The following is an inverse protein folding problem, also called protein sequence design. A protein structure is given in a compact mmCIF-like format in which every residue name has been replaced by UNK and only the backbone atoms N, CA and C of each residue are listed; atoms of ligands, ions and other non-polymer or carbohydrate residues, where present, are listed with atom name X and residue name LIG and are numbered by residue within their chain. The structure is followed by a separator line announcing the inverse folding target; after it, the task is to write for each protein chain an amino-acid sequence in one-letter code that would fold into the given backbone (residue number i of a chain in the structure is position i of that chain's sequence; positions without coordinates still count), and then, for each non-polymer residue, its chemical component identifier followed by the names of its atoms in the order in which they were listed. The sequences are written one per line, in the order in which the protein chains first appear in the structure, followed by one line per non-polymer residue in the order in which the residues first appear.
data_IF_069632295795
#
_entry.id   IF_069632295795
#
_cell.length_a   1.000
_cell.length_b   1.000
_cell.length_c   1.000
_cell.angle_alpha   90.00
_cell.angle_beta   90.00
_cell.angle_gamma   90.00
#
_symmetry.space_group_name_H-M   'P 1'
#
loop_
_entity.id
_entity.type
_entity.pdbx_description
1 polymer ?
#
# COMPACT_ATOMS: atom_id res chain seq x y z
N UNK A 1 -53.01 -15.22 48.84
CA UNK A 1 -53.09 -14.11 49.60
C UNK A 1 -52.37 -13.43 48.38
N UNK A 2 -53.62 -12.62 47.93
CA UNK A 2 -53.64 -11.39 46.40
C UNK A 2 -52.92 -10.29 47.01
N UNK A 3 -52.47 -9.23 46.53
CA UNK A 3 -52.33 -7.88 45.89
C UNK A 3 -51.51 -7.46 44.61
N UNK A 4 -52.18 -7.56 43.78
CA UNK A 4 -52.87 -5.71 43.09
C UNK A 4 -51.98 -4.85 42.59
N UNK A 5 -51.83 -4.98 41.09
CA UNK A 5 -51.34 -4.21 40.08
C UNK A 5 -51.91 -2.70 40.28
N UNK A 6 -50.96 -1.94 40.48
CA UNK A 6 -50.92 -0.32 39.49
C UNK A 6 -49.96 0.50 38.82
N UNK A 7 -50.41 0.95 37.87
CA UNK A 7 -49.35 1.72 36.51
C UNK A 7 -49.51 3.08 36.99
N UNK A 8 -48.72 3.91 37.01
CA UNK A 8 -48.63 5.23 36.12
C UNK A 8 -47.63 6.30 35.38
N UNK A 9 -48.63 6.43 34.38
CA UNK A 9 -47.49 7.30 33.32
C UNK A 9 -47.40 8.54 33.33
N UNK A 10 -47.70 9.59 32.94
CA UNK A 10 -46.15 10.54 32.44
C UNK A 10 -46.43 11.77 33.15
N UNK A 11 -45.10 12.28 33.32
CA UNK A 11 -45.30 13.75 33.16
C UNK A 11 -44.63 14.48 32.46
N UNK A 12 -45.09 15.33 31.31
CA UNK A 12 -43.93 15.84 30.25
C UNK A 12 -44.13 17.23 31.14
N UNK A 13 -43.26 17.79 31.32
CA UNK A 13 -42.67 19.20 31.28
C UNK A 13 -41.75 20.10 30.60
N UNK A 14 -42.16 20.97 29.35
CA UNK A 14 -41.59 21.93 28.51
C UNK A 14 -41.28 22.81 29.21
N UNK A 15 -39.86 24.05 29.64
CA UNK A 15 -39.40 25.22 29.14
C UNK A 15 -38.81 25.35 28.73
N UNK A 16 -38.04 26.10 28.19
CA UNK A 16 -38.34 27.02 27.51
C UNK A 16 -37.15 28.41 27.90
N UNK A 17 -36.36 28.63 26.59
CA UNK A 17 -35.82 29.69 26.25
C UNK A 17 -35.25 30.18 27.14
N UNK A 18 -33.58 30.73 26.62
CA UNK A 18 -32.81 32.20 26.32
C UNK A 18 -31.63 32.14 25.79
N UNK A 19 -31.30 32.13 24.89
CA UNK A 19 -30.09 32.44 24.14
C UNK A 19 -28.60 33.07 24.49
N UNK A 20 -27.47 32.72 24.23
CA UNK A 20 -26.62 33.90 23.85
C UNK A 20 -25.85 33.34 22.54
N UNK A 21 -25.42 34.19 21.64
CA UNK A 21 -25.15 34.38 20.60
C UNK A 21 -23.76 34.71 20.94
N UNK A 22 -22.39 33.99 20.65
CA UNK A 22 -21.32 34.16 20.49
C UNK A 22 -20.60 33.42 18.80
N UNK A 23 -20.21 34.53 18.35
CA UNK A 23 -19.82 34.62 17.13
C UNK A 23 -18.41 33.81 17.15
N UNK A 24 -17.66 32.75 16.57
CA UNK A 24 -16.35 32.07 16.39
C UNK A 24 -16.55 32.02 14.84
N UNK A 25 -15.63 32.73 14.43
CA UNK A 25 -15.20 32.30 13.59
C UNK A 25 -14.42 31.19 12.82
N UNK A 26 -14.87 30.27 12.66
CA UNK A 26 -13.82 29.31 12.22
C UNK A 26 -14.55 28.91 10.48
N UNK A 27 -14.35 29.50 9.35
CA UNK A 27 -14.85 29.11 8.30
C UNK A 27 -13.58 28.41 7.37
N UNK A 28 -12.11 28.00 8.29
CA UNK A 28 -10.97 27.58 7.63
C UNK A 28 -11.04 25.75 7.20
N UNK A 29 -11.56 24.73 8.14
CA UNK A 29 -11.34 23.85 8.41
C UNK A 29 -12.93 22.89 7.81
N UNK A 30 -13.86 23.77 7.31
CA UNK A 30 -14.90 23.06 6.47
C UNK A 30 -14.53 22.41 5.17
N UNK A 31 -13.71 23.31 4.68
CA UNK A 31 -13.19 22.79 3.34
C UNK A 31 -12.46 22.24 2.79
N UNK A 32 -11.23 21.90 3.93
CA UNK A 32 -10.42 20.90 3.91
C UNK A 32 -11.29 19.19 3.92
N UNK A 33 -12.10 19.29 4.82
CA UNK A 33 -13.19 17.86 5.38
C UNK A 33 -13.95 17.51 3.58
N UNK A 34 -14.52 18.87 3.09
CA UNK A 34 -15.60 18.88 1.95
C UNK A 34 -14.45 18.44 0.39
N UNK A 35 -13.21 18.69 0.24
CA UNK A 35 -12.02 18.14 -0.57
C UNK A 35 -11.42 16.69 -0.32
N UNK A 36 -11.34 16.55 0.70
CA UNK A 36 -11.72 14.77 1.07
C UNK A 36 -12.68 13.31 0.92
N UNK A 37 -13.72 14.19 0.83
CA UNK A 37 -15.04 12.88 1.22
C UNK A 37 -15.43 13.57 -0.51
N UNK A 38 -14.83 14.52 -1.55
CA UNK A 38 -15.17 14.12 -3.00
C UNK A 38 -14.17 13.33 -3.79
N UNK A 39 -12.96 13.15 -3.02
CA UNK A 39 -11.87 12.38 -3.47
C UNK A 39 -12.22 11.18 -3.52
N UNK A 40 -13.23 10.53 -1.99
CA UNK A 40 -12.88 9.34 -2.07
C UNK A 40 -14.00 9.12 -2.50
N UNK A 41 -15.06 9.42 -2.70
CA UNK A 41 -16.28 9.26 -3.64
C UNK A 41 -16.60 8.59 -5.02
N UNK A 42 -15.42 9.22 -5.56
CA UNK A 42 -14.60 9.10 -7.15
C UNK A 42 -13.78 7.70 -7.33
N UNK A 43 -13.69 7.19 -5.67
CA UNK A 43 -12.89 6.19 -5.93
C UNK A 43 -13.57 4.35 -5.49
N UNK A 44 -14.98 4.98 -4.94
CA UNK A 44 -15.90 3.96 -5.17
C UNK A 44 -16.69 3.95 -5.95
N UNK A 45 -17.23 5.01 -6.84
CA UNK A 45 -18.30 4.73 -8.16
C UNK A 45 -17.47 4.16 -9.20
N UNK A 46 -15.77 4.24 -9.13
CA UNK A 46 -15.29 3.73 -10.72
C UNK A 46 -15.55 2.49 -10.56
N UNK A 47 -16.29 1.39 -9.50
CA UNK A 47 -16.51 0.11 -9.45
C UNK A 47 -17.79 -0.58 -10.07
N UNK A 48 -18.36 0.64 -10.53
CA UNK A 48 -19.93 0.00 -10.80
C UNK A 48 -20.72 0.94 -12.02
N UNK A 49 -19.79 2.00 -12.95
CA UNK A 49 -20.17 2.40 -14.03
C UNK A 49 -18.94 2.34 -15.04
N UNK A 50 -19.67 1.60 -16.28
CA UNK A 50 -19.11 1.19 -17.56
C UNK A 50 -19.16 2.04 -18.88
N UNK A 51 -19.36 3.20 -18.53
CA UNK A 51 -19.69 4.62 -19.32
C UNK A 51 -19.58 5.85 -18.60
N UNK A 52 -18.46 6.44 -19.29
CA UNK A 52 -18.20 8.25 -19.06
C UNK A 52 -16.41 8.74 -18.67
N UNK A 53 -15.68 8.16 -19.81
CA UNK A 53 -14.42 8.97 -20.08
C UNK A 53 -14.07 9.81 -21.33
N UNK A 54 -14.62 11.31 -21.18
CA UNK A 54 -13.81 12.09 -22.36
C UNK A 54 -13.56 13.27 -21.70
N UNK A 55 -12.47 13.44 -22.07
CA UNK A 55 -12.53 15.05 -21.99
C UNK A 55 -11.51 15.60 -21.04
N UNK A 56 -9.90 15.12 -21.17
CA UNK A 56 -9.12 16.53 -20.26
C UNK A 56 -7.68 16.72 -21.29
N UNK A 57 -7.53 17.90 -22.09
CA UNK A 57 -6.71 18.24 -22.90
C UNK A 57 -5.41 18.10 -22.07
N UNK A 58 -4.14 17.77 -22.59
CA UNK A 58 -2.93 17.44 -22.25
C UNK A 58 -2.09 18.57 -23.56
N UNK A 59 -1.93 19.77 -23.09
CA UNK A 59 -0.66 20.45 -23.55
C UNK A 59 0.59 19.64 -23.76
N UNK A 60 1.31 20.19 -25.04
CA UNK A 60 2.53 19.48 -25.43
C UNK A 60 3.57 20.65 -25.27
N UNK A 61 4.73 20.95 -24.93
CA UNK A 61 6.06 21.01 -25.28
C UNK A 61 7.32 21.17 -24.95
N UNK A 62 8.28 20.54 -25.60
CA UNK A 62 9.71 20.72 -25.68
C UNK A 62 10.90 19.65 -26.43
N UNK A 63 10.85 19.48 -27.37
CA UNK A 63 12.18 18.88 -28.11
C UNK A 63 13.18 19.51 -27.68
N UNK A 64 14.44 18.52 -27.26
CA UNK A 64 15.54 19.29 -27.22
C UNK A 64 16.22 17.92 -28.16
N UNK A 65 16.95 18.35 -28.87
CA UNK A 65 17.92 17.90 -29.74
C UNK A 65 18.71 17.83 -29.16
N UNK A 66 20.55 16.35 -28.91
CA UNK A 66 21.75 16.81 -29.00
C UNK A 66 22.52 15.75 -29.64
N UNK A 67 23.42 16.66 -30.44
CA UNK A 67 24.11 16.24 -31.15
C UNK A 67 25.54 15.41 -30.76
N UNK A 68 25.75 14.20 -31.80
CA UNK A 68 26.79 13.43 -31.61
C UNK A 68 27.86 14.03 -32.26
N UNK A 69 29.20 13.62 -32.11
CA UNK A 69 30.42 13.83 -33.03
C UNK A 69 31.00 12.40 -32.66
N UNK A 70 30.87 11.59 -33.55
CA UNK A 70 31.94 10.90 -34.26
C UNK A 70 33.51 11.17 -33.81
N UNK A 71 34.71 10.31 -33.57
CA UNK A 71 35.77 9.89 -33.81
C UNK A 71 36.29 8.43 -34.47
N UNK A 72 36.53 8.21 -35.45
CA UNK A 72 37.42 6.70 -35.84
C UNK A 72 39.03 6.92 -35.42
N UNK A 73 39.52 5.72 -34.30
CA UNK A 73 40.61 5.50 -34.97
C UNK A 73 40.71 3.43 -34.80
N UNK A 74 41.06 3.11 -35.70
CA UNK A 74 41.30 1.23 -35.66
C UNK A 74 42.45 1.54 -35.13
N UNK A 75 42.76 0.47 -33.75
CA UNK A 75 44.32 -0.85 -34.05
C UNK A 75 44.20 -1.81 -33.89
N UNK A 76 44.90 -2.89 -34.20
CA UNK A 76 44.79 -4.41 -34.77
C UNK A 76 45.93 -4.65 -33.44
N UNK A 77 44.75 -6.08 -32.98
CA UNK A 77 46.24 -6.54 -32.40
C UNK A 77 46.53 -7.47 -31.21
N UNK A 78 45.83 -8.09 -30.15
CA UNK A 78 46.28 -8.84 -29.34
C UNK A 78 45.54 -9.89 -29.09
N UNK A 79 46.39 -11.46 -29.07
CA UNK A 79 45.93 -12.22 -29.27
C UNK A 79 45.16 -12.93 -28.12
N UNK A 80 44.31 -14.01 -28.29
CA UNK A 80 43.07 -14.26 -27.11
C UNK A 80 43.55 -15.73 -26.45
N UNK A 81 43.58 -15.03 -25.09
CA UNK A 81 44.17 -16.17 -24.17
C UNK A 81 42.95 -16.85 -23.61
N UNK A 82 42.62 -17.53 -24.31
CA UNK A 82 41.10 -18.40 -23.14
C UNK A 82 41.14 -18.32 -21.90
N UNK A 83 40.51 -17.16 -21.21
CA UNK A 83 40.05 -16.97 -19.65
C UNK A 83 38.86 -17.13 -19.55
N UNK A 84 38.74 -18.63 -18.49
CA UNK A 84 37.42 -18.76 -18.26
C UNK A 84 36.31 -17.97 -18.44
N UNK A 85 35.33 -18.37 -18.89
CA UNK A 85 33.65 -17.57 -18.35
C UNK A 85 33.50 -17.34 -17.21
N UNK A 86 33.62 -16.10 -16.89
CA UNK A 86 32.91 -15.56 -15.65
C UNK A 86 31.53 -15.16 -16.29
N UNK A 87 30.32 -15.82 -15.96
CA UNK A 87 29.37 -15.38 -16.18
C UNK A 87 28.83 -14.65 -15.49
N UNK A 88 29.07 -13.15 -16.24
CA UNK A 88 28.32 -11.98 -15.49
C UNK A 88 27.27 -12.15 -15.17
N UNK A 89 26.63 -12.40 -14.03
CA UNK A 89 25.32 -12.35 -13.96
C UNK A 89 24.77 -11.09 -14.30
N UNK A 90 24.15 -10.42 -15.04
CA UNK A 90 23.43 -9.55 -15.04
C UNK A 90 22.82 -8.41 -14.19
N UNK A 91 22.61 -7.75 -13.37
CA UNK A 91 22.63 -7.09 -12.70
C UNK A 91 21.41 -6.54 -12.74
N UNK A 92 20.65 -7.13 -12.02
CA UNK A 92 18.86 -6.41 -12.44
C UNK A 92 18.59 -5.16 -11.74
N UNK A 93 18.44 -4.33 -12.64
CA UNK A 93 18.63 -2.80 -12.26
C UNK A 93 16.83 -2.62 -11.58
N UNK A 94 15.90 -3.36 -12.30
CA UNK A 94 14.45 -2.56 -11.80
C UNK A 94 14.16 -4.05 -10.76
N UNK A 95 13.41 -3.20 -9.70
CA UNK A 95 12.66 -3.94 -8.87
C UNK A 95 11.71 -5.15 -8.75
N UNK A 96 11.21 -4.84 -10.06
CA UNK A 96 9.42 -5.27 -10.51
C UNK A 96 10.67 -6.24 -11.46
N UNK A 97 11.48 -6.66 -11.52
CA UNK A 97 12.12 -7.57 -12.32
C UNK A 97 12.36 -8.72 -11.44
N UNK A 98 13.29 -7.97 -10.41
CA UNK A 98 13.99 -8.84 -9.25
C UNK A 98 12.55 -9.37 -8.36
N UNK A 99 11.52 -9.33 -8.05
CA UNK A 99 10.66 -9.77 -7.51
C UNK A 99 9.62 -10.65 -8.43
N UNK A 100 9.11 -10.21 -9.98
CA UNK A 100 8.66 -11.33 -10.84
C UNK A 100 9.65 -12.39 -10.79
N UNK A 101 11.14 -12.49 -10.78
CA UNK A 101 11.70 -13.62 -10.88
C UNK A 101 12.01 -14.90 -9.73
N UNK A 102 10.93 -13.83 -9.14
CA UNK A 102 11.37 -14.84 -7.49
C UNK A 102 9.40 -15.25 -7.00
N UNK A 103 8.25 -15.16 -8.03
CA UNK A 103 7.30 -15.25 -8.21
C UNK A 103 7.19 -17.06 -8.47
N UNK A 104 6.32 -17.26 -6.96
CA UNK A 104 6.28 -18.82 -6.75
C UNK A 104 4.44 -19.25 -6.72
N UNK A 105 3.11 -18.02 -6.14
CA UNK A 105 1.96 -18.72 -6.43
C UNK A 105 1.95 -19.51 -7.78
N UNK A 106 0.57 -20.40 -8.02
CA UNK A 106 0.19 -20.63 -9.29
C UNK A 106 -1.23 -19.96 -9.91
N UNK A 107 -0.47 -19.69 -10.70
CA UNK A 107 -1.66 -19.10 -11.73
C UNK A 107 -2.09 -20.25 -12.59
N UNK A 108 -4.09 -20.24 -11.74
CA UNK A 108 -4.57 -21.31 -12.97
C UNK A 108 -5.43 -20.69 -13.88
N UNK A 109 -5.64 -21.13 -15.05
CA UNK A 109 -6.48 -21.03 -15.80
C UNK A 109 -7.97 -20.66 -15.59
N UNK A 110 -7.53 -19.73 -14.55
CA UNK A 110 -9.54 -18.90 -13.85
C UNK A 110 -10.09 -17.72 -14.78
N UNK A 111 -11.82 -17.55 -14.92
CA UNK A 111 -12.19 -16.66 -15.66
C UNK A 111 -12.04 -15.45 -15.02
N UNK A 112 -12.01 -15.73 -13.70
CA UNK A 112 -11.94 -14.66 -12.62
C UNK A 112 -10.62 -13.90 -12.42
N UNK A 113 -9.54 -14.33 -12.98
CA UNK A 113 -8.20 -13.75 -13.12
C UNK A 113 -8.09 -13.41 -14.72
N UNK A 114 -8.75 -14.10 -15.64
CA UNK A 114 -8.76 -13.52 -17.02
C UNK A 114 -9.39 -12.00 -17.00
N UNK A 115 -10.68 -11.80 -16.21
CA UNK A 115 -11.48 -10.95 -15.66
C UNK A 115 -10.30 -9.14 -15.46
N UNK A 116 -9.68 -9.80 -14.15
CA UNK A 116 -8.94 -8.78 -13.70
C UNK A 116 -7.82 -8.62 -14.48
N UNK A 117 -7.18 -9.39 -15.17
CA UNK A 117 -5.71 -8.98 -15.80
C UNK A 117 -6.70 -8.48 -17.09
N UNK A 118 -7.92 -8.47 -18.05
CA UNK A 118 -8.39 -7.47 -18.77
C UNK A 118 -8.71 -6.11 -18.50
N UNK A 119 -8.97 -6.16 -17.28
CA UNK A 119 -9.04 -4.88 -16.93
C UNK A 119 -7.95 -4.02 -16.75
N UNK A 120 -6.84 -4.78 -16.11
CA UNK A 120 -5.45 -4.09 -15.69
C UNK A 120 -5.01 -3.50 -17.04
N UNK A 121 -5.17 -4.61 -18.11
CA UNK A 121 -4.59 -4.12 -19.29
C UNK A 121 -4.66 -3.27 -20.21
N UNK A 122 -6.46 -2.83 -19.54
CA UNK A 122 -7.16 -1.43 -20.46
C UNK A 122 -7.18 -0.40 -19.89
N UNK A 123 -6.23 -0.54 -18.46
CA UNK A 123 -5.41 0.80 -17.92
C UNK A 123 -4.33 1.26 -17.22
N UNK A 124 -4.20 1.30 -18.39
CA UNK A 124 -2.27 1.89 -17.96
C UNK A 124 -1.69 2.88 -17.20
N UNK A 125 -2.74 3.65 -17.15
CA UNK A 125 -2.87 5.02 -16.82
C UNK A 125 -2.95 4.74 -14.95
N UNK A 126 -3.66 4.12 -14.58
CA UNK A 126 -4.24 3.45 -13.47
C UNK A 126 -2.81 2.92 -12.72
N UNK A 127 -1.70 1.78 -13.63
CA UNK A 127 -0.91 1.46 -13.11
C UNK A 127 0.23 2.37 -13.16
N UNK A 128 0.67 3.79 -13.97
CA UNK A 128 1.60 4.58 -14.13
C UNK A 128 1.52 5.63 -12.81
N UNK A 129 -0.06 5.75 -11.77
CA UNK A 129 0.05 6.23 -10.94
C UNK A 129 0.15 5.43 -9.84
N UNK A 130 0.02 4.02 -9.70
CA UNK A 130 0.46 3.48 -8.70
C UNK A 130 1.78 3.04 -8.06
N UNK A 131 2.64 3.05 -9.50
CA UNK A 131 4.11 2.90 -9.73
C UNK A 131 4.58 4.15 -8.66
N UNK A 132 4.41 5.19 -9.64
CA UNK A 132 4.79 6.48 -8.54
C UNK A 132 4.57 6.37 -7.36
N UNK A 133 3.66 6.40 -6.89
CA UNK A 133 3.84 5.82 -5.26
C UNK A 133 4.59 4.81 -4.58
N UNK A 134 4.55 4.03 -5.65
CA UNK A 134 5.12 2.32 -4.80
C UNK A 134 6.72 2.83 -4.78
N UNK A 135 7.15 3.88 -5.99
CA UNK A 135 8.34 4.12 -6.03
C UNK A 135 9.37 4.56 -4.77
N UNK A 136 8.96 5.01 -4.19
CA UNK A 136 9.84 5.38 -2.75
C UNK A 136 9.85 4.42 -1.58
N UNK A 137 8.85 3.56 -1.78
CA UNK A 137 8.93 2.40 -0.95
C UNK A 137 8.68 0.69 -1.30
N UNK A 138 9.15 0.87 -2.42
CA UNK A 138 8.91 -0.71 -3.03
C UNK A 138 10.25 -1.23 -2.86
N UNK A 139 11.31 -0.72 -3.28
CA UNK A 139 13.21 -1.47 -2.78
C UNK A 139 13.11 -1.81 -1.30
N UNK A 140 12.68 -1.28 -0.27
CA UNK A 140 12.24 -1.62 1.34
C UNK A 140 11.12 -2.57 1.19
N UNK A 141 9.90 -2.68 0.86
CA UNK A 141 8.95 -3.67 1.00
C UNK A 141 9.51 -5.19 0.17
N UNK A 142 9.85 -5.07 -0.67
CA UNK A 142 10.56 -5.73 -1.98
C UNK A 142 12.01 -6.91 -0.94
N UNK A 143 12.74 -6.11 -0.17
CA UNK A 143 14.19 -6.83 0.62
C UNK A 143 12.72 -6.97 2.19
N UNK A 144 11.93 -6.52 2.55
CA UNK A 144 11.60 -6.90 3.68
C UNK A 144 10.63 -8.51 3.68
N UNK A 145 10.32 -8.67 2.59
CA UNK A 145 9.65 -10.00 2.04
C UNK A 145 10.75 -11.18 1.61
N UNK A 146 11.74 -10.62 0.90
CA UNK A 146 12.81 -11.57 0.56
C UNK A 146 13.55 -12.06 2.35
N UNK A 147 13.68 -11.85 3.16
CA UNK A 147 14.07 -11.67 4.34
C UNK A 147 13.70 -12.94 4.90
N UNK A 148 11.99 -12.75 4.28
CA UNK A 148 11.53 -14.15 5.59
C UNK A 148 11.08 -14.76 4.53
N UNK A 149 11.46 -14.91 3.59
CA UNK A 149 11.87 -16.21 2.65
C UNK A 149 10.01 -16.35 1.89
N UNK A 150 9.25 -15.46 2.06
CA UNK A 150 7.41 -14.97 1.18
C UNK A 150 7.48 -15.10 0.09
N UNK A 151 6.55 -15.71 -0.58
CA UNK A 151 5.80 -15.19 -2.08
C UNK A 151 6.34 -13.96 -2.76
N UNK A 152 6.48 -13.14 -3.56
CA UNK A 152 7.74 -12.19 -3.63
C UNK A 152 6.32 -11.72 -4.28
N UNK A 153 4.94 -12.21 -5.11
CA UNK A 153 3.90 -11.74 -5.63
C UNK A 153 2.98 -10.83 -4.32
N UNK A 154 3.75 -10.85 -3.06
CA UNK A 154 3.08 -10.38 -1.78
C UNK A 154 3.46 -8.31 -1.82
N UNK A 155 4.45 -8.54 -2.60
CA UNK A 155 5.01 -7.22 -2.98
C UNK A 155 3.79 -5.90 -3.82
N UNK A 156 2.72 -6.65 -4.23
CA UNK A 156 1.82 -6.45 -4.86
C UNK A 156 0.59 -6.23 -4.27
N UNK A 157 0.38 -6.49 -3.04
CA UNK A 157 -0.50 -6.85 -2.00
C UNK A 157 -0.99 -5.20 -1.59
N UNK A 158 0.15 -4.24 -1.57
CA UNK A 158 -0.56 -2.87 -1.35
C UNK A 158 -1.46 -2.05 -3.03
N UNK A 159 -1.15 -2.78 -4.00
CA UNK A 159 -1.65 -2.21 -5.07
C UNK A 159 -3.06 -2.43 -5.10
N UNK A 160 -3.21 -3.75 -4.53
CA UNK A 160 -4.80 -4.37 -4.33
C UNK A 160 -5.38 -3.68 -3.48
N UNK A 161 -4.98 -3.54 -2.61
CA UNK A 161 -5.25 -2.90 -1.20
C UNK A 161 -5.86 -1.60 -1.29
N UNK A 162 -5.41 -0.44 -1.75
CA UNK A 162 -4.82 1.26 -1.62
C UNK A 162 -4.46 1.33 -2.71
N UNK A 163 -3.71 1.08 -4.08
CA UNK A 163 -3.43 1.42 -5.10
C UNK A 163 -1.49 2.08 -4.60
N UNK A 164 -1.35 1.35 -3.55
CA UNK A 164 -0.12 2.35 -2.78
C UNK A 164 -0.35 3.08 -1.94
N UNK A 165 -1.52 3.69 -1.91
CA UNK A 165 -1.57 5.33 -0.71
C UNK A 165 -1.57 4.76 0.54
N UNK A 166 -0.80 5.13 1.03
CA UNK A 166 0.24 5.55 2.41
C UNK A 166 -1.21 6.13 3.61
N UNK A 167 -1.92 7.48 2.54
CA UNK A 167 -2.86 7.52 2.89
C UNK A 167 -4.46 7.37 3.39
N UNK A 168 -4.31 6.03 2.45
CA UNK A 168 -5.54 5.47 2.09
C UNK A 168 -6.22 5.56 3.15
N UNK A 169 -7.82 5.76 3.26
CA UNK A 169 -8.78 5.45 4.31
C UNK A 169 -9.95 4.49 3.97
N UNK A 170 -10.28 3.95 4.51
CA UNK A 170 -11.61 3.41 4.15
C UNK A 170 -12.99 3.47 5.23
N UNK A 171 -14.08 3.35 4.57
CA UNK A 171 -15.32 3.18 5.18
C UNK A 171 -15.48 2.01 6.32
N UNK A 172 -15.20 1.19 6.49
CA UNK A 172 -14.49 0.50 7.11
C UNK A 172 -13.01 0.13 8.16
N UNK A 173 -12.89 1.81 8.45
CA UNK A 173 -11.67 2.10 9.19
C UNK A 173 -10.18 1.86 8.92
N UNK A 174 -10.56 0.91 7.86
CA UNK A 174 -9.36 0.12 7.40
C UNK A 174 -7.95 1.45 6.84
N UNK A 175 -6.91 1.70 7.51
CA UNK A 175 -5.96 2.65 7.09
C UNK A 175 -4.36 1.95 6.34
N UNK A 176 -3.73 2.83 5.68
CA UNK A 176 -2.52 3.29 5.05
C UNK A 176 -2.62 2.01 4.20
N UNK A 177 -1.13 1.83 3.26
CA UNK A 177 -1.04 1.35 2.19
C UNK A 177 -1.57 -0.68 2.21
N UNK A 178 -1.57 -1.07 3.25
CA UNK A 178 -2.05 -2.36 3.66
C UNK A 178 -2.81 -2.30 3.99
N UNK A 179 -3.53 -1.51 4.32
CA UNK A 179 -5.35 -0.89 4.39
C UNK A 179 -5.52 -2.07 5.88
N UNK A 180 -4.93 -1.88 6.90
CA UNK A 180 -5.30 -2.83 8.48
C UNK A 180 -6.44 -1.96 9.00
N UNK A 181 -7.14 -2.51 9.41
CA UNK A 181 -8.34 -2.10 10.34
C UNK A 181 -7.73 -1.88 12.04
N UNK A 182 -7.83 -1.21 12.79
CA UNK A 182 -7.42 -0.25 14.01
C UNK A 182 -7.27 -1.63 14.88
N UNK A 183 -8.28 -2.81 15.09
CA UNK A 183 -8.21 -3.74 15.84
C UNK A 183 -6.77 -4.84 15.73
N UNK A 184 -6.77 -5.58 14.29
CA UNK A 184 -5.34 -6.10 13.69
C UNK A 184 -4.54 -5.39 13.38
N UNK A 185 -4.52 -3.68 13.15
CA UNK A 185 -2.97 -3.01 13.69
C UNK A 185 -2.23 -3.02 14.73
N UNK A 186 -3.54 -3.16 15.82
CA UNK A 186 -2.97 -2.89 17.01
C UNK A 186 -2.26 -4.26 17.54
N UNK A 187 -2.81 -5.44 17.32
CA UNK A 187 -2.46 -6.85 17.50
C UNK A 187 -1.17 -7.15 16.83
N UNK A 188 -0.83 -6.50 15.45
CA UNK A 188 0.47 -6.98 14.99
C UNK A 188 1.45 -5.26 15.26
N UNK A 189 1.33 -4.88 16.23
CA UNK A 189 2.51 -4.00 16.84
C UNK A 189 2.45 -2.85 16.33
N UNK A 190 1.40 -2.71 15.72
CA UNK A 190 0.65 -0.72 15.01
C UNK A 190 0.41 0.11 16.08
N UNK A 191 1.16 1.04 16.97
CA UNK A 191 0.85 1.98 17.82
C UNK A 191 -0.23 2.60 17.46
N UNK A 192 -1.57 3.19 17.54
CA UNK A 192 -2.52 4.08 17.39
C UNK A 192 -2.59 5.50 18.37
N UNK A 193 -2.62 6.58 18.41
CA UNK A 193 -2.45 7.27 19.71
C UNK A 193 -2.80 8.70 18.76
N UNK A 194 -2.88 9.78 19.71
CA UNK A 194 -3.67 11.45 18.74
C UNK A 194 -2.22 11.67 18.37
N UNK A 195 -1.15 11.34 18.27
CA UNK A 195 0.09 11.86 17.90
C UNK A 195 0.42 10.79 16.34
N UNK A 196 0.14 9.97 16.76
CA UNK A 196 0.82 8.61 15.50
C UNK A 196 -0.37 7.28 15.16
N UNK A 197 -0.58 7.01 14.09
CA UNK A 197 -0.99 6.02 13.60
C UNK A 197 -0.41 5.11 13.06
N UNK A 198 0.44 3.98 13.41
CA UNK A 198 1.34 3.25 13.10
C UNK A 198 0.64 2.22 11.40
N UNK A 199 -0.26 2.31 11.47
CA UNK A 199 -1.13 1.92 9.95
C UNK A 199 -0.65 2.46 8.65
N UNK A 200 -0.25 3.76 8.66
CA UNK A 200 -0.04 4.63 7.81
C UNK A 200 1.70 4.42 7.68
N UNK A 201 2.28 4.23 8.69
CA UNK A 201 3.88 4.06 8.73
C UNK A 201 4.50 2.93 7.89
N UNK A 202 4.68 3.25 6.80
CA UNK A 202 5.40 2.36 6.01
C UNK A 202 6.38 1.28 6.70
N UNK A 203 7.12 1.75 7.39
CA UNK A 203 8.44 0.44 7.84
C UNK A 203 7.17 -0.51 9.30
N UNK A 204 6.48 0.23 9.73
CA UNK A 204 5.18 0.25 11.02
C UNK A 204 4.68 -0.87 10.25
N UNK A 205 3.61 -0.86 8.95
CA UNK A 205 2.25 -1.83 8.44
C UNK A 205 3.06 -2.09 7.70
N UNK A 206 4.34 -2.48 7.02
CA UNK A 206 4.77 -3.57 6.37
C UNK A 206 5.40 -4.64 7.46
N UNK A 207 6.13 -4.29 7.87
CA UNK A 207 6.56 -5.36 9.01
C UNK A 207 5.10 -6.23 10.10
N UNK A 208 4.23 -5.24 10.04
CA UNK A 208 2.88 -5.72 11.22
C UNK A 208 2.09 -6.35 9.39
N UNK A 209 1.96 -6.24 8.16
CA UNK A 209 1.56 -6.87 7.70
C UNK A 209 2.48 -8.26 7.52
N UNK A 210 3.24 -8.41 6.75
CA UNK A 210 4.48 -9.41 7.12
C UNK A 210 3.92 -10.54 8.11
N UNK A 211 3.92 -10.20 9.42
CA UNK A 211 3.94 -10.93 10.54
C UNK A 211 2.27 -11.46 10.82
N UNK A 212 1.45 -10.56 9.99
CA UNK A 212 -0.11 -10.86 10.24
C UNK A 212 -0.19 -12.25 9.04
N UNK A 213 0.74 -12.05 7.57
CA UNK A 213 0.47 -13.07 6.29
C UNK A 213 0.79 -14.13 7.28
N UNK A 214 2.08 -14.45 7.64
CA UNK A 214 2.98 -15.33 8.16
C UNK A 214 1.94 -16.12 8.83
N UNK A 215 1.46 -15.78 9.90
CA UNK A 215 0.24 -15.86 11.03
C UNK A 215 -1.04 -16.79 10.20
N UNK A 216 -1.46 -15.75 9.28
CA UNK A 216 -2.24 -16.91 8.45
C UNK A 216 -1.84 -17.88 7.64
N UNK A 217 -0.90 -17.83 7.11
CA UNK A 217 0.18 -18.77 6.25
C UNK A 217 0.27 -20.20 7.05
N UNK A 218 0.81 -19.86 8.29
CA UNK A 218 0.23 -20.75 9.68
C UNK A 218 -0.65 -21.37 9.89
N UNK A 219 -1.92 -20.73 10.24
CA UNK A 219 -3.39 -20.71 10.33
C UNK A 219 -3.70 -21.64 9.53
N UNK A 220 -3.59 -21.84 8.06
CA UNK A 220 -3.52 -22.38 6.89
C UNK A 220 -2.74 -23.38 6.29
N UNK A 221 -1.88 -23.75 7.28
CA UNK A 221 -1.47 -24.84 6.63
C UNK A 221 -0.36 -24.83 5.71
N UNK A 222 0.55 -23.33 5.36
CA UNK A 222 0.99 -23.39 4.26
C UNK A 222 0.37 -22.74 3.19
N UNK A 223 -1.17 -22.57 3.09
CA UNK A 223 -1.79 -22.53 1.94
C UNK A 223 -1.90 -20.79 1.52
N UNK A 224 -1.15 -20.00 0.25
CA UNK A 224 -1.01 -19.07 0.63
C UNK A 224 -2.35 -18.26 0.12
N UNK A 225 -3.44 -19.19 -1.10
CA UNK A 225 -4.50 -18.19 -1.64
C UNK A 225 -5.61 -18.25 -0.19
N UNK A 226 -5.76 -19.51 0.90
CA UNK A 226 -6.34 -19.06 2.03
C UNK A 226 -5.88 -17.81 3.22
N UNK A 227 -4.36 -18.21 2.92
CA UNK A 227 -4.31 -16.79 3.78
C UNK A 227 -4.43 -15.00 3.27
N UNK A 228 -4.53 -15.27 1.95
CA UNK A 228 -4.47 -13.81 1.07
C UNK A 228 -6.30 -13.61 1.52
N UNK A 229 -7.13 -14.63 1.21
CA UNK A 229 -8.37 -14.48 1.22
C UNK A 229 -8.80 -14.70 2.65
N UNK A 230 -8.32 -14.99 3.87
CA UNK A 230 -8.05 -14.36 5.14
C UNK A 230 -7.35 -13.08 5.34
N UNK A 231 -6.74 -12.36 4.67
CA UNK A 231 -6.02 -11.51 5.20
C UNK A 231 -7.42 -9.95 4.47
N UNK A 232 -8.44 -10.87 3.31
CA UNK A 232 -8.80 -9.44 2.79
C UNK A 232 -10.39 -9.60 3.92
N UNK A 233 -10.83 -11.28 4.28
CA UNK A 233 -12.08 -11.34 4.83
C UNK A 233 -12.00 -11.57 6.40
N UNK A 234 -10.80 -11.86 6.95
CA UNK A 234 -10.94 -12.23 8.39
C UNK A 234 -10.74 -13.94 8.45
N UNK A 235 -9.61 -14.59 9.38
CA UNK A 235 -9.75 -15.76 9.40
C UNK A 235 -10.68 -16.76 9.85
N UNK A 236 -11.44 -16.26 10.76
CA UNK A 236 -12.71 -17.01 11.07
C UNK A 236 -13.47 -17.04 9.30
N UNK A 237 -13.94 -16.29 8.57
CA UNK A 237 -14.75 -16.33 7.83
C UNK A 237 -14.24 -17.36 7.42
N UNK A 238 -13.10 -17.60 6.15
CA UNK A 238 -12.15 -18.62 5.57
C UNK A 238 -12.36 -20.16 5.95
N UNK A 239 -12.40 -19.90 7.40
CA UNK A 239 -12.10 -21.59 8.61
C UNK A 239 -13.61 -21.60 7.92
N UNK A 240 -14.57 -21.26 8.47
CA UNK A 240 -15.82 -21.70 8.13
C UNK A 240 -16.38 -21.62 7.06
N UNK A 241 -16.16 -21.61 5.96
CA UNK A 241 -15.90 -21.90 4.58
C UNK A 241 -15.56 -22.89 4.32
N UNK A 242 -14.14 -23.16 4.93
CA UNK A 242 -13.95 -24.51 4.60
C UNK A 242 -13.95 -25.62 5.59
N UNK A 243 -14.88 -25.37 6.34
CA UNK A 243 -15.39 -26.42 7.21
C UNK A 243 -16.75 -27.04 6.60
N UNK A 244 -17.38 -25.65 6.10
CA UNK A 244 -18.96 -26.03 5.52
C UNK A 244 -18.62 -26.91 3.99
N UNK A 245 -17.30 -26.69 3.66
CA UNK A 245 -17.17 -27.39 2.27
C UNK A 245 -16.99 -28.50 2.78
N UNK A 246 -15.70 -28.95 3.79
CA UNK A 246 -15.63 -30.49 4.14
C UNK A 246 -17.16 -31.33 4.43
N UNK A 247 -17.89 -30.79 5.23
CA UNK A 247 -18.91 -31.12 5.66
C UNK A 247 -20.18 -31.69 4.99
N UNK A 248 -19.91 -31.09 3.41
CA UNK A 248 -20.24 -31.09 2.35
C UNK A 248 -19.82 -32.02 1.67
N UNK A 249 -18.99 -32.96 1.57
CA UNK A 249 -18.06 -33.30 0.75
C UNK A 249 -17.90 -32.78 -0.65
N UNK A 250 -17.41 -30.84 -0.23
CA UNK A 250 -17.19 -30.11 -1.33
C UNK A 250 -15.17 -30.40 -1.46
N UNK A 251 -14.77 -29.93 -2.09
CA UNK A 251 -13.61 -29.24 -2.04
C UNK A 251 -13.51 -27.81 -1.30
N UNK A 252 -11.88 -27.87 -0.61
CA UNK A 252 -11.42 -27.11 0.05
C UNK A 252 -11.02 -25.62 -0.15
N UNK A 253 -10.07 -25.67 -1.01
CA UNK A 253 -9.22 -25.29 -2.12
C UNK A 253 -10.30 -23.81 -2.14
N UNK A 254 -9.31 -22.78 -2.08
CA UNK A 254 -10.15 -21.02 -2.34
C UNK A 254 -11.22 -20.94 -3.38
N UNK A 255 -10.60 -21.54 -4.31
CA UNK A 255 -11.52 -21.42 -5.86
C UNK A 255 -12.95 -21.87 -5.86
N UNK A 256 -13.32 -22.94 -4.65
CA UNK A 256 -14.42 -23.40 -4.40
C UNK A 256 -15.32 -23.26 -3.10
N UNK A 257 -14.43 -22.51 -2.62
CA UNK A 257 -14.89 -21.78 -0.86
C UNK A 257 -16.04 -20.58 -1.30
N UNK A 258 -17.25 -20.75 -0.62
CA UNK A 258 -18.42 -19.56 -0.34
C UNK A 258 -17.65 -18.84 0.22
N UNK A 259 -16.82 -17.43 -0.39
CA UNK A 259 -16.47 -16.39 0.09
C UNK A 259 -17.31 -14.82 -0.76
N UNK A 260 -17.34 -14.11 0.28
CA UNK A 260 -18.27 -12.67 -0.17
C UNK A 260 -17.48 -12.38 -1.68
N UNK A 261 -17.97 -11.68 -2.34
CA UNK A 261 -17.82 -11.07 -3.69
C UNK A 261 -16.82 -10.73 -3.93
N UNK A 262 -16.71 -9.93 -2.90
CA UNK A 262 -15.06 -8.84 -3.08
C UNK A 262 -13.76 -9.94 -2.41
N UNK A 263 -13.68 -10.32 -1.75
CA UNK A 263 -13.00 -11.74 -1.21
C UNK A 263 -12.27 -12.76 -2.91
N UNK A 264 -13.50 -13.05 -3.55
CA UNK A 264 -13.53 -13.82 -4.61
C UNK A 264 -12.88 -13.21 -5.48
N UNK A 265 -13.40 -12.03 -5.12
CA UNK A 265 -11.99 -11.12 -6.56
C UNK A 265 -10.69 -10.67 -6.06
N UNK A 266 -10.32 -10.71 -5.02
CA UNK A 266 -9.44 -10.08 -4.51
C UNK A 266 -8.15 -10.74 -4.67
N UNK A 267 -8.08 -12.29 -4.39
CA UNK A 267 -7.00 -13.26 -4.83
C UNK A 267 -6.38 -13.39 -5.98
N UNK A 268 -7.90 -13.82 -7.25
CA UNK A 268 -7.71 -12.92 -8.73
C UNK A 268 -7.14 -11.93 -9.05
N UNK A 269 -7.08 -10.52 -8.25
CA UNK A 269 -6.58 -9.47 -8.67
C UNK A 269 -5.30 -9.66 -8.50
N UNK A 270 -4.77 -9.99 -7.48
CA UNK A 270 -3.11 -10.33 -7.41
C UNK A 270 -2.63 -11.04 -8.23
N UNK A 271 -3.47 -12.36 -8.41
CA UNK A 271 -2.69 -13.16 -9.41
C UNK A 271 -2.39 -12.84 -10.95
N UNK A 272 -3.67 -11.83 -11.18
CA UNK A 272 -4.05 -11.12 -12.49
C UNK A 272 -2.20 -9.95 -12.59
N UNK A 273 -2.33 -9.26 -11.80
CA UNK A 273 -0.94 -8.48 -11.39
C UNK A 273 0.45 -9.50 -11.29
N UNK A 274 0.53 -10.44 -11.07
CA UNK A 274 1.61 -10.81 -10.91
C UNK A 274 2.21 -11.74 -12.64
N UNK A 275 0.49 -12.04 -13.14
CA UNK A 275 0.53 -13.09 -14.43
C UNK A 275 1.11 -11.46 -15.84
N UNK A 276 0.73 -10.45 -15.32
CA UNK A 276 0.96 -9.39 -16.38
C UNK A 276 2.51 -9.21 -16.20
N UNK A 277 2.77 -8.34 -14.72
CA UNK A 277 4.33 -8.78 -14.42
C UNK A 277 5.28 -9.01 -15.21
N UNK A 278 5.23 -10.92 -15.00
CA UNK A 278 5.88 -11.95 -15.21
C UNK A 278 5.88 -12.57 -17.03
N UNK A 279 4.75 -11.98 -17.27
CA UNK A 279 4.55 -11.56 -19.07
C UNK A 279 4.76 -10.54 -19.44
N UNK A 280 5.23 -9.30 -19.01
CA UNK A 280 4.65 -8.22 -19.77
C UNK A 280 5.15 -8.19 -20.80
N UNK A 281 6.19 -8.93 -21.66
CA UNK A 281 6.24 -9.08 -23.16
C UNK A 281 5.12 -9.49 -23.93
N UNK A 282 4.96 -10.37 -23.11
CA UNK A 282 3.76 -11.14 -24.31
C UNK A 282 2.51 -10.48 -24.46
N UNK A 283 2.27 -9.71 -23.20
CA UNK A 283 0.74 -8.70 -23.01
C UNK A 283 1.25 -7.54 -24.01
N UNK A 284 2.45 -7.13 -24.21
CA UNK A 284 2.95 -5.94 -24.57
C UNK A 284 2.75 -4.30 -23.61
N UNK A 285 2.95 -4.91 -22.71
CA UNK A 285 1.96 -4.18 -21.60
C UNK A 285 3.47 -3.03 -20.79
N UNK A 286 3.70 -1.87 -21.13
CA UNK A 286 4.30 -0.85 -20.59
C UNK A 286 4.10 -1.10 -19.11
N UNK A 287 4.79 -1.73 -18.44
CA UNK A 287 5.16 -1.67 -16.23
C UNK A 287 5.94 -0.69 -16.32
N UNK A 288 5.81 0.50 -15.64
CA UNK A 288 6.43 1.52 -15.57
C UNK A 288 7.42 0.85 -14.30
N UNK A 289 8.76 1.00 -14.77
CA UNK A 289 10.40 0.95 -14.05
C UNK A 289 10.43 1.27 -12.83
N UNK A 290 11.09 0.53 -11.65
CA UNK A 290 11.90 1.66 -10.64
C UNK A 290 13.04 0.62 -10.29
N UNK A 291 14.10 1.58 -10.17
CA UNK A 291 15.56 1.44 -9.96
C UNK A 291 15.29 0.25 -8.83
N UNK A 292 16.20 -0.73 -9.28
CA UNK A 292 16.31 -2.00 -7.97
C UNK A 292 18.14 -0.94 -6.95
N UNK A 293 17.44 0.24 -6.14
CA UNK A 293 18.39 0.34 -4.88
C UNK A 293 17.40 1.55 -3.77
N UNK A 294 18.10 1.06 -3.03
CA UNK A 294 17.54 1.73 -1.76
C UNK A 294 17.89 3.78 -1.86
N UNK A 295 16.53 4.21 -1.68
CA UNK A 295 15.99 5.51 -2.15
C UNK A 295 15.52 6.26 -0.72
N UNK A 296 15.71 5.43 0.16
CA UNK A 296 14.86 5.55 1.73
C UNK A 296 16.05 5.39 2.81
N UNK A 297 16.12 6.08 3.65
CA UNK A 297 16.59 5.21 5.21
C UNK A 297 15.57 5.99 6.06
N UNK A 298 15.88 4.59 7.14
CA UNK A 298 15.11 4.95 8.53
C UNK A 298 15.92 5.75 9.43
N UNK A 299 15.78 7.08 9.62
CA UNK A 299 16.79 7.65 10.74
C UNK A 299 16.16 7.51 11.95
N UNK A 300 17.39 7.35 13.01
CA UNK A 300 16.59 7.89 14.58
C UNK A 300 16.72 8.94 14.88
N UNK A 301 15.86 9.49 15.89
CA UNK A 301 16.08 11.03 16.14
C UNK A 301 15.88 11.21 17.81
N UNK A 302 16.07 9.91 18.17
CA UNK A 302 16.50 9.60 19.91
C UNK A 302 15.13 10.54 20.52
N UNK A 303 14.02 11.00 19.84
CA UNK A 303 13.19 12.01 21.00
C UNK A 303 11.95 12.72 20.07
N UNK A 304 11.13 13.23 20.47
CA UNK A 304 10.46 14.13 19.86
C UNK A 304 10.49 15.41 19.09
N UNK A 305 10.05 15.77 17.42
CA UNK A 305 10.65 16.22 17.10
C UNK A 305 9.97 17.17 16.15
N UNK A 306 9.68 18.30 16.31
CA UNK A 306 9.09 19.28 15.33
C UNK A 306 9.08 18.99 13.77
N UNK A 307 8.21 18.14 13.05
CA UNK A 307 7.92 17.56 11.82
C UNK A 307 8.78 19.21 10.83
N UNK A 308 7.78 20.55 10.53
CA UNK A 308 8.92 21.48 10.26
C UNK A 308 10.07 21.86 10.41
N UNK A 309 10.39 21.65 11.40
CA UNK A 309 12.22 21.94 12.03
C UNK A 309 12.69 20.74 11.44
N UNK A 310 11.89 19.28 11.36
CA UNK A 310 13.12 18.49 10.60
C UNK A 310 12.86 18.59 9.37
N UNK A 311 11.96 19.14 8.64
CA UNK A 311 11.66 19.30 7.51
C UNK A 311 13.10 19.89 6.78
N UNK A 312 13.28 20.98 7.37
CA UNK A 312 14.26 22.44 7.24
C UNK A 312 15.51 21.47 7.06
N UNK A 313 15.84 20.97 8.39
CA UNK A 313 17.30 20.32 8.66
C UNK A 313 17.39 19.40 7.68
N UNK A 314 16.79 18.46 7.27
CA UNK A 314 16.81 17.32 6.01
C UNK A 314 16.56 18.24 4.75
N UNK A 315 16.65 19.76 4.54
CA UNK A 315 16.44 20.49 3.40
C UNK A 315 15.04 19.90 2.44
N UNK A 316 14.35 19.88 3.19
CA UNK A 316 13.15 19.11 2.06
C UNK A 316 11.77 20.06 2.52
N UNK A 317 10.66 19.89 1.87
CA UNK A 317 9.60 20.67 2.01
C UNK A 317 9.03 19.47 3.31
N UNK A 318 8.11 20.12 3.79
CA UNK A 318 7.24 19.33 4.98
C UNK A 318 6.11 18.56 4.40
N UNK A 319 6.03 18.94 3.29
CA UNK A 319 4.65 18.43 2.09
C UNK A 319 5.53 16.95 1.93
N UNK A 320 6.75 16.66 1.16
CA UNK A 320 7.57 15.71 1.10
C UNK A 320 7.77 15.01 2.23
N UNK A 321 8.34 15.31 3.34
CA UNK A 321 8.76 14.75 4.79
C UNK A 321 7.65 14.13 5.07
N UNK A 322 5.61 14.55 5.38
CA UNK A 322 4.78 14.27 5.24
C UNK A 322 4.67 13.16 4.13
N UNK A 323 4.74 12.87 2.79
CA UNK A 323 4.83 12.27 1.83
C UNK A 323 5.62 10.49 2.53
N UNK A 324 6.78 10.92 3.32
CA UNK A 324 7.62 9.79 3.22
C UNK A 324 7.02 9.28 4.77
N UNK A 325 6.42 10.16 5.68
CA UNK A 325 5.90 9.62 7.48
C UNK A 325 4.54 9.96 7.44
N UNK A 326 3.92 9.41 6.67
CA UNK A 326 2.31 9.72 6.79
C UNK A 326 1.18 9.08 8.35
N UNK A 327 2.83 8.45 8.58
CA UNK A 327 1.86 7.84 10.19
C UNK A 327 1.73 8.83 11.26
N UNK A 328 2.39 10.23 11.05
CA UNK A 328 2.47 11.39 12.11
C UNK A 328 1.38 11.99 11.54
N UNK A 329 0.12 12.09 12.53
CA UNK A 329 -0.96 12.90 12.42
C UNK A 329 -1.20 14.15 13.22
N UNK A 330 -0.02 14.92 13.84
CA UNK A 330 0.25 15.90 14.55
C UNK A 330 1.41 17.12 13.28
N UNK A 331 1.93 18.42 14.23
CA UNK A 331 2.94 18.87 13.86
C UNK A 331 4.39 18.32 13.97
N UNK A 332 4.24 17.35 15.03
CA UNK A 332 5.14 16.93 15.61
C UNK A 332 5.34 15.36 16.20
N UNK A 333 6.63 14.92 16.02
CA UNK A 333 6.56 13.09 16.62
C UNK A 333 5.72 12.78 17.78
N UNK A 334 5.48 11.76 17.84
CA UNK A 334 4.81 11.04 19.33
C UNK A 334 6.22 11.25 19.95
N UNK A 335 5.85 11.86 21.46
CA UNK A 335 6.34 11.69 22.57
C UNK A 335 6.60 10.15 23.04
N UNK A 336 5.73 9.10 22.61
CA UNK A 336 6.25 7.59 23.03
C UNK A 336 6.86 7.04 21.97
N UNK A 337 7.00 8.16 20.71
CA UNK A 337 7.84 7.08 20.01
C UNK A 337 6.56 6.80 19.04
N UNK A 338 7.26 6.15 17.74
CA UNK A 338 8.27 5.85 17.51
C UNK A 338 9.49 7.21 16.88
N UNK A 339 10.63 7.11 18.04
CA UNK A 339 11.38 8.55 17.37
C UNK A 339 12.11 8.07 16.28
N UNK A 340 11.40 8.12 14.78
CA UNK A 340 12.52 8.08 13.62
C UNK A 340 11.81 8.79 12.80
N UNK A 341 12.21 8.86 11.64
CA UNK A 341 12.21 9.29 10.29
C UNK A 341 12.47 8.33 9.12
N UNK A 342 11.85 8.59 8.11
CA UNK A 342 12.23 7.99 6.69
C UNK A 342 12.25 9.14 5.95
N UNK A 343 13.50 9.23 5.74
CA UNK A 343 14.21 10.59 4.67
C UNK A 343 14.56 9.72 3.56
N UNK A 344 14.80 10.89 2.41
CA UNK A 344 15.53 10.18 1.10
C UNK A 344 17.02 9.77 1.38
N UNK A 345 17.68 9.15 0.95
CA UNK A 345 18.91 8.63 1.55
C UNK A 345 20.25 9.65 1.14
N UNK A 346 19.60 10.32 0.03
CA UNK A 346 20.93 11.77 -0.31
C UNK A 346 20.88 12.33 0.54
N UNK A 347 19.79 12.30 1.84
CA UNK A 347 19.67 13.99 2.86
C UNK A 347 20.14 13.03 4.32
N UNK A 348 19.59 11.49 4.51
CA UNK A 348 19.37 11.29 6.08
C UNK A 348 21.09 11.34 6.51
N UNK A 349 22.24 11.44 5.99
CA UNK A 349 23.28 11.36 6.79
C UNK A 349 23.68 13.33 6.94
N UNK A 350 23.27 13.94 6.03
CA UNK A 350 23.19 15.39 6.49
C UNK A 350 22.32 15.99 7.86
N UNK A 351 21.42 15.33 8.01
CA UNK A 351 19.93 15.30 9.14
C UNK A 351 20.19 14.94 10.06
N UNK A 352 21.06 13.75 10.03
CA UNK A 352 21.49 13.33 11.23
C UNK A 352 23.00 13.83 11.97
N UNK A 353 23.30 14.60 10.81
CA UNK A 353 24.76 15.38 11.85
C UNK A 353 23.87 16.95 12.01
N UNK A 354 22.89 17.60 11.55
CA UNK A 354 22.27 18.41 11.90
C UNK A 354 21.78 18.39 13.07
N UNK A 355 21.38 17.37 13.25
CA UNK A 355 20.27 16.78 14.46
C UNK A 355 20.98 16.68 15.65
N UNK A 356 22.49 16.06 15.68
CA UNK A 356 23.20 16.13 16.63
C UNK A 356 24.14 17.25 17.35
N UNK A 357 23.88 18.47 16.80
CA UNK A 357 24.07 19.59 16.98
C UNK A 357 23.62 20.52 17.84
#
# INVERSE_FOLDING_TARGET
MQLKFFPLSPLILALGLTGCQLTDNNNDNAQLESNETASLEACSEIHNNEEAISDCEIARDGVIDVVHPNDDTLEEGAELTDTPDMHTQAVVTDVWERASANFALPIPDDKRISAQRKWYLKHPEYMARVVKRAKPFLYYITEEIEKRDMPMELVLLPIVESAFDPFAYSHGRAAGMWQFIPGTGKRFGMQQNWWYDGRRDVVASTQGALDYLTYLNEMFDGNWLHALAAYNSGEGRVQRAIKANKRAGKPTDFWNLNLPKETRAYVPKLLALADILKNKDEYAYAWPEVENVAVIEVVDIGSQVDLAFAAELAGMSLKELHGLNPGFNRWATSPEGPHRLILPLDKAAAFSQALAK
#
